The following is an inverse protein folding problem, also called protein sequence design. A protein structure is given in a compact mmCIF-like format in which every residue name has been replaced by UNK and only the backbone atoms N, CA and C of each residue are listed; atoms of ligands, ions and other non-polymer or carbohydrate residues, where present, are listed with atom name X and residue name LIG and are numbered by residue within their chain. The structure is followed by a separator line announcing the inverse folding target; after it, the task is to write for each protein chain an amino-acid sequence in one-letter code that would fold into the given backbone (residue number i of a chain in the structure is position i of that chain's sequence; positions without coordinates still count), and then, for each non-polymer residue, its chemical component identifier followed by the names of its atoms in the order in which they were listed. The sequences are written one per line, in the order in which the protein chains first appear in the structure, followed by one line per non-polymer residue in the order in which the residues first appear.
data_IF_820851321529
#
_entry.id   IF_820851321529
#
_cell.length_a   1.000
_cell.length_b   1.000
_cell.length_c   1.000
_cell.angle_alpha   90.00
_cell.angle_beta   90.00
_cell.angle_gamma   90.00
#
_symmetry.space_group_name_H-M   'P 1'
#
loop_
_entity.id
_entity.type
_entity.pdbx_description
1 polymer ?
#
# COMPACT_ATOMS: atom_id res chain seq x y z
N UNK A 1 0.84 1.27 -2.02
CA UNK A 1 1.11 0.26 -1.68
C UNK A 1 1.78 -0.46 -0.04
N UNK A 2 0.85 -1.36 0.30
CA UNK A 2 1.03 -1.48 1.60
C UNK A 2 2.47 -2.43 1.77
N UNK A 3 3.38 -2.90 3.15
CA UNK A 3 4.55 -3.33 3.21
C UNK A 3 4.39 -3.90 4.93
N UNK A 4 4.80 -5.44 4.62
CA UNK A 4 4.81 -5.70 6.52
C UNK A 4 5.97 -5.41 7.02
N UNK A 5 6.94 -5.21 6.04
CA UNK A 5 8.35 -4.55 7.01
C UNK A 5 9.06 -4.05 5.62
N UNK A 6 10.32 -3.25 6.41
CA UNK A 6 11.41 -3.12 5.60
C UNK A 6 11.75 -4.26 4.23
N UNK A 7 11.87 -4.09 2.86
CA UNK A 7 12.17 -5.25 2.10
C UNK A 7 11.13 -6.63 2.25
N UNK A 8 9.99 -6.69 3.05
CA UNK A 8 9.11 -7.36 3.05
C UNK A 8 8.16 -7.95 2.10
N UNK A 9 6.87 -8.34 2.06
CA UNK A 9 6.22 -8.58 1.35
C UNK A 9 5.36 -7.48 1.00
N UNK A 10 4.69 -7.20 -0.20
CA UNK A 10 3.86 -5.94 -0.94
C UNK A 10 2.76 -6.33 -0.81
N UNK A 11 2.19 -5.30 -0.60
CA UNK A 11 0.50 -5.68 -1.37
C UNK A 11 0.04 -4.10 -1.96
N UNK A 12 -0.61 -4.49 -3.67
CA UNK A 12 -0.77 -3.53 -4.04
C UNK A 12 -1.97 -3.25 -4.63
N UNK A 13 -3.02 -2.10 -4.37
CA UNK A 13 -4.00 -2.13 -4.58
C UNK A 13 -4.78 -0.87 -4.60
N UNK A 14 -6.00 -0.36 -5.48
CA UNK A 14 -7.08 0.31 -5.46
C UNK A 14 -7.93 0.76 -4.70
N UNK A 15 -8.13 1.06 -4.03
CA UNK A 15 -9.75 1.52 -2.99
C UNK A 15 -9.57 3.29 -3.19
N UNK A 16 -10.88 3.77 -3.26
CA UNK A 16 -12.04 4.94 -2.85
C UNK A 16 -11.60 5.58 -1.49
N UNK A 17 -10.83 4.95 -0.89
CA UNK A 17 -10.97 5.47 0.75
C UNK A 17 -9.76 4.77 1.22
N UNK A 18 -8.22 5.57 1.24
CA UNK A 18 -7.18 5.34 1.90
C UNK A 18 -7.36 4.79 3.30
N UNK A 19 -7.78 5.65 3.95
CA UNK A 19 -7.73 5.62 5.31
C UNK A 19 -8.51 4.33 5.88
N UNK A 20 -9.49 4.21 5.47
CA UNK A 20 -10.62 3.05 5.76
C UNK A 20 -9.81 1.38 4.95
N UNK A 21 -8.64 1.36 4.25
CA UNK A 21 -8.06 0.79 3.80
C UNK A 21 -7.07 0.07 4.58
N UNK A 22 -6.65 1.34 5.32
CA UNK A 22 -4.63 1.46 5.87
C UNK A 22 -5.66 0.48 7.59
N UNK A 23 -6.80 0.89 7.86
CA UNK A 23 -7.26 0.26 9.01
C UNK A 23 -7.65 -0.80 8.92
N UNK A 24 -8.61 -1.22 7.97
CA UNK A 24 -9.13 -2.87 7.39
C UNK A 24 -7.75 -3.73 8.12
N UNK A 25 -6.37 -3.05 7.09
CA UNK A 25 -5.01 -4.13 6.74
C UNK A 25 -4.41 -4.12 8.27
N UNK A 26 -4.43 -2.92 9.39
CA UNK A 26 -3.58 -2.77 10.38
C UNK A 26 -4.43 -3.56 11.22
N UNK A 27 -6.27 -3.60 11.84
CA UNK A 27 -6.97 -3.84 12.00
C UNK A 27 -7.33 -5.53 12.17
N UNK A 28 -6.66 -5.92 10.92
CA UNK A 28 -6.52 -7.16 10.53
C UNK A 28 -8.05 -8.15 10.24
N UNK A 29 -8.91 -7.06 10.32
CA UNK A 29 -10.29 -6.93 10.23
C UNK A 29 -10.22 -8.17 9.26
N UNK A 30 -10.28 -8.30 7.51
CA UNK A 30 -10.32 -9.01 6.99
C UNK A 30 -9.29 -10.45 7.27
N UNK A 31 -9.86 -11.53 6.90
CA UNK A 31 -8.60 -12.72 7.08
C UNK A 31 -8.48 -12.64 5.27
N UNK A 32 -6.85 -13.52 5.36
CA UNK A 32 -6.25 -13.54 4.03
C UNK A 32 -5.12 -13.26 3.92
N UNK A 33 -4.45 -12.95 2.73
CA UNK A 33 -3.09 -13.67 2.91
C UNK A 33 -2.21 -11.97 3.23
N UNK A 34 -3.03 -10.57 3.30
CA UNK A 34 -2.48 -9.35 4.01
C UNK A 34 -2.45 -9.75 5.67
N UNK A 35 -3.71 -10.04 6.65
CA UNK A 35 -3.58 -11.02 7.56
C UNK A 35 -2.70 -12.11 7.96
N UNK A 36 -2.09 -12.70 7.10
CA UNK A 36 -1.00 -13.72 7.16
C UNK A 36 0.19 -13.41 7.25
N UNK A 37 0.85 -12.12 6.55
CA UNK A 37 1.76 -11.60 6.00
C UNK A 37 1.87 -10.43 6.88
N UNK A 38 1.16 -10.02 8.24
CA UNK A 38 1.02 -8.83 8.58
C UNK A 38 1.17 -7.76 8.22
N UNK A 39 0.59 -7.64 6.98
CA UNK A 39 0.72 -6.19 5.70
C UNK A 39 0.06 -5.51 5.83
N UNK A 40 0.46 -4.42 7.32
CA UNK A 40 0.06 -3.23 7.69
C UNK A 40 0.74 -1.56 7.77
N UNK A 41 1.84 -1.85 6.65
CA UNK A 41 2.45 -0.21 6.81
C UNK A 41 1.99 0.58 5.56
N UNK A 42 1.56 1.62 5.32
CA UNK A 42 1.20 2.61 4.35
C UNK A 42 2.64 2.87 3.76
N UNK A 43 3.56 2.85 2.87
CA UNK A 43 4.69 3.49 2.11
C UNK A 43 4.77 4.01 0.82
N UNK A 44 3.78 4.14 0.04
CA UNK A 44 3.27 4.31 -1.15
C UNK A 44 1.81 4.72 -1.30
N UNK A 45 1.52 5.87 -1.87
CA UNK A 45 0.38 5.79 -2.77
C UNK A 45 0.19 7.33 -3.76
N UNK A 46 -0.24 7.58 -4.72
CA UNK A 46 -0.71 7.96 -5.72
C UNK A 46 -2.24 8.21 -5.67
N UNK A 47 -2.45 9.26 -6.08
CA UNK A 47 -4.20 9.82 -6.76
C UNK A 47 -4.18 9.62 -7.90
N UNK A 48 -5.27 9.34 -8.41
CA UNK A 48 -6.02 9.45 -9.66
C UNK A 48 -7.16 9.83 -9.51
N UNK A 49 -7.80 11.09 -10.70
CA UNK A 49 -9.46 11.68 -10.54
C UNK A 49 -10.02 10.89 -11.04
N UNK A 50 -9.88 9.63 -11.83
CA UNK A 50 -10.44 8.79 -13.00
C UNK A 50 -10.06 6.95 -12.11
N UNK A 51 -11.47 6.49 -11.50
CA UNK A 51 -11.56 4.98 -11.59
C UNK A 51 -10.32 4.10 -12.41
N UNK A 52 -10.71 4.57 -13.39
CA UNK A 52 -10.18 3.63 -14.70
C UNK A 52 -8.93 3.37 -14.95
N UNK A 53 -8.11 5.37 -14.60
CA UNK A 53 -6.50 5.39 -14.55
C UNK A 53 -6.09 4.69 -13.47
N UNK A 54 -6.98 4.73 -12.41
CA UNK A 54 -6.65 3.84 -10.81
C UNK A 54 -5.84 2.59 -11.41
N UNK A 55 -7.12 1.69 -11.44
CA UNK A 55 -6.96 0.48 -11.79
C UNK A 55 -6.33 0.27 -12.95
N UNK A 56 -5.90 0.80 -14.05
CA UNK A 56 -5.03 0.66 -14.79
C UNK A 56 -3.84 0.67 -14.48
N UNK A 57 -3.45 1.85 -13.84
CA UNK A 57 -1.87 1.90 -13.26
C UNK A 57 -1.73 0.81 -12.31
N UNK A 58 -2.97 0.40 -11.28
CA UNK A 58 -2.51 -1.09 -10.35
C UNK A 58 -1.95 -2.12 -11.10
N UNK A 59 -3.13 -2.67 -12.42
CA UNK A 59 -2.59 -3.59 -13.06
C UNK A 59 -0.92 -3.61 -13.74
N UNK A 60 -0.50 -2.14 -14.44
CA UNK A 60 0.59 -2.05 -14.59
C UNK A 60 1.71 -2.18 -13.39
N UNK A 61 1.74 -1.17 -11.63
CA UNK A 61 2.58 -2.00 -10.79
C UNK A 61 2.20 -3.40 -10.78
N UNK A 62 1.16 -4.03 -10.81
CA UNK A 62 1.33 -5.70 -10.03
C UNK A 62 2.45 -6.32 -11.02
N UNK A 63 2.16 -5.98 -12.38
CA UNK A 63 3.09 -6.60 -13.49
C UNK A 63 4.61 -6.40 -13.02
N UNK A 64 5.07 -5.17 -12.28
CA UNK A 64 6.64 -4.93 -12.33
C UNK A 64 7.26 -5.71 -11.59
N UNK A 65 8.58 -5.72 -11.41
CA UNK A 65 9.63 -6.76 -11.13
C UNK A 65 9.70 -6.14 -9.39
N UNK A 66 9.99 -6.53 -8.48
CA UNK A 66 10.14 -6.20 -7.25
C UNK A 66 11.15 -5.21 -7.06
N UNK A 67 12.15 -5.13 -8.15
CA UNK A 67 13.31 -3.79 -7.59
C UNK A 67 12.58 -2.76 -8.03
N UNK A 68 11.55 -2.50 -9.08
CA UNK A 68 11.07 -1.33 -9.60
C UNK A 68 10.07 -0.76 -8.98
N UNK A 69 9.38 -1.93 -8.20
CA UNK A 69 8.51 -1.13 -7.08
C UNK A 69 9.40 -0.76 -5.57
N UNK A 70 10.22 -1.35 -5.18
CA UNK A 70 11.22 -0.93 -4.13
C UNK A 70 11.82 0.66 -4.71
N UNK A 71 11.98 0.52 -6.08
CA UNK A 71 12.40 1.97 -6.29
C UNK A 71 12.03 2.83 -6.40
N UNK A 72 10.42 2.85 -6.87
CA UNK A 72 9.20 3.67 -6.40
C UNK A 72 8.97 4.32 -5.35
N UNK A 73 9.16 3.06 -4.28
CA UNK A 73 8.69 3.50 -3.10
C UNK A 73 9.75 4.33 -2.57
N UNK A 74 11.29 3.99 -2.98
CA UNK A 74 12.39 5.08 -2.25
C UNK A 74 12.52 6.19 -3.08
N UNK A 75 12.38 6.42 -4.26
CA UNK A 75 12.54 7.78 -5.04
C UNK A 75 10.99 8.86 -4.29
N UNK A 76 10.12 7.78 -3.83
CA UNK A 76 8.91 9.04 -3.39
C UNK A 76 9.24 8.87 -1.58
N UNK A 77 9.99 7.95 -1.03
CA UNK A 77 9.88 8.21 0.61
C UNK A 77 10.69 7.45 0.66
N UNK A 78 12.22 8.10 0.41
CA UNK A 78 13.36 7.70 0.96
C UNK A 78 13.80 7.44 2.36
N UNK A 79 13.01 8.21 3.29
CA UNK A 79 12.87 7.67 4.47
C UNK A 79 12.21 6.85 5.31
N UNK A 80 11.24 6.13 4.01
CA UNK A 80 10.40 5.38 4.07
C UNK A 80 9.74 5.82 5.86
N UNK A 81 9.14 6.32 6.00
CA UNK A 81 7.85 6.61 6.20
C UNK A 81 6.63 5.97 6.27
N UNK A 82 5.80 5.75 7.69
CA UNK A 82 4.71 5.22 7.33
C UNK A 82 3.66 6.70 7.24
N UNK A 83 3.14 6.69 6.26
CA UNK A 83 1.79 7.72 5.54
C UNK A 83 0.50 7.95 6.49
N UNK A 84 0.26 6.62 7.20
CA UNK A 84 -1.09 7.18 8.38
C UNK A 84 -0.64 6.49 8.96
N UNK A 85 -0.86 6.97 10.27
CA UNK A 85 -0.14 6.55 12.06
C UNK A 85 -1.41 5.87 12.83
N UNK A 86 -1.55 5.33 13.51
CA UNK A 86 -2.79 4.86 14.32
C UNK A 86 -4.12 5.84 15.09
N UNK A 87 -2.72 6.83 15.29
CA UNK A 87 -3.58 8.61 15.69
C UNK A 87 -4.61 8.98 14.72
N UNK A 88 -4.35 8.41 13.80
CA UNK A 88 -5.25 8.78 12.63
C UNK A 88 -6.08 8.56 12.15
N UNK A 89 -7.30 7.63 13.12
CA UNK A 89 -8.46 6.83 13.03
C UNK A 89 -9.48 7.49 14.05
N UNK A 90 -8.97 8.66 14.83
CA UNK A 90 -9.78 9.18 16.07
C UNK A 90 -10.38 10.23 15.05
#
# INVERSE_FOLDING_TARGET
MLASKQNGVLYVGVTSNLVKRVWEHRSRFLTGFTHRYNVTRLVWFEVHNEPLAAITREKQIKAWKRAWKIELIETCNPARQIFIQPSQYD
#
